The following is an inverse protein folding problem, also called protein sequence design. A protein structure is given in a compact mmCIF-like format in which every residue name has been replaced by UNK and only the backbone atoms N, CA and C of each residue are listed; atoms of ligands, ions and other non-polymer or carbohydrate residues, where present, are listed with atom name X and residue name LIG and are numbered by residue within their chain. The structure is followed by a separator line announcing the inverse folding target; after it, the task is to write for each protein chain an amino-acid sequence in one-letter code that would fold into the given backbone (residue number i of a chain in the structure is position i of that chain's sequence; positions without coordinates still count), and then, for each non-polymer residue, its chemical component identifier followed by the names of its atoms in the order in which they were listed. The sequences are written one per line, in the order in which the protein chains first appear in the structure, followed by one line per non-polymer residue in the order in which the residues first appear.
data_IF_099920749872
#
_entry.id   IF_099920749872
#
_cell.length_a   1.000
_cell.length_b   1.000
_cell.length_c   1.000
_cell.angle_alpha   90.00
_cell.angle_beta   90.00
_cell.angle_gamma   90.00
#
_symmetry.space_group_name_H-M   'P 1'
#
loop_
_entity.id
_entity.type
_entity.pdbx_description
1 polymer ?
#
# COMPACT_ATOMS: atom_id res chain seq x y z
N UNK A 1 7.25 3.66 -12.73
CA UNK A 1 6.66 4.75 -11.82
C UNK A 1 7.03 6.18 -12.72
N UNK A 2 8.76 6.28 -13.29
CA UNK A 2 8.89 7.71 -14.60
C UNK A 2 7.94 8.03 -15.88
N UNK A 3 7.14 6.99 -16.32
CA UNK A 3 6.43 6.35 -17.51
C UNK A 3 4.88 7.08 -17.18
N UNK A 4 4.59 6.76 -16.12
CA UNK A 4 2.91 6.93 -15.38
C UNK A 4 3.07 7.96 -14.12
N UNK A 5 4.25 8.58 -13.68
CA UNK A 5 4.54 10.00 -13.04
C UNK A 5 3.79 9.54 -11.48
N UNK A 6 3.84 7.70 -11.21
CA UNK A 6 3.56 7.09 -10.25
C UNK A 6 3.63 7.87 -8.71
N UNK A 7 3.06 8.58 -7.94
CA UNK A 7 3.56 9.48 -6.76
C UNK A 7 3.50 8.38 -4.98
N UNK A 8 2.65 6.90 -5.42
CA UNK A 8 2.94 6.20 -4.26
C UNK A 8 2.69 4.63 -4.16
N UNK A 9 3.44 4.20 -3.74
CA UNK A 9 3.95 2.70 -4.02
C UNK A 9 3.25 2.32 -2.54
N UNK A 10 2.36 1.29 -2.72
CA UNK A 10 1.56 0.16 -1.77
C UNK A 10 2.67 -0.85 -1.52
N UNK A 11 2.80 -1.12 -0.74
CA UNK A 11 3.58 -2.35 -0.21
C UNK A 11 2.81 -3.31 0.90
N UNK A 12 2.95 -4.85 0.82
CA UNK A 12 2.29 -5.79 1.61
C UNK A 12 2.72 -5.70 3.29
N UNK A 13 2.64 -5.91 4.00
CA UNK A 13 2.83 -6.06 5.38
C UNK A 13 3.91 -7.09 5.59
N UNK A 14 3.99 -7.93 4.30
CA UNK A 14 4.75 -9.27 4.49
C UNK A 14 5.88 -9.14 3.05
N UNK A 15 5.74 -8.13 2.62
CA UNK A 15 7.00 -7.51 1.57
C UNK A 15 8.03 -7.25 1.99
N UNK A 16 8.86 -7.81 1.30
CA UNK A 16 10.45 -7.00 1.98
C UNK A 16 10.51 -5.33 1.94
N UNK A 17 10.74 -4.95 3.32
CA UNK A 17 10.76 -3.38 3.15
C UNK A 17 11.93 -2.91 2.52
N UNK A 18 13.11 -3.32 2.66
CA UNK A 18 14.12 -3.17 2.00
C UNK A 18 13.95 -2.73 0.35
N UNK A 19 13.29 -3.42 -0.59
CA UNK A 19 13.13 -3.42 -2.09
C UNK A 19 12.58 -1.84 -2.08
N UNK A 20 11.23 -1.50 -1.25
CA UNK A 20 10.34 -0.79 -0.99
C UNK A 20 11.20 0.59 -0.71
N UNK A 21 12.11 0.52 0.35
CA UNK A 21 12.83 1.57 0.82
C UNK A 21 13.89 1.88 -0.15
N UNK A 22 14.42 1.50 -1.14
CA UNK A 22 15.25 1.48 -2.19
C UNK A 22 14.49 2.35 -3.16
N UNK A 23 13.18 1.79 -4.06
CA UNK A 23 13.11 2.46 -4.65
C UNK A 23 12.03 3.81 -4.22
N UNK A 24 12.02 4.12 -3.03
CA UNK A 24 11.58 5.34 -1.97
C UNK A 24 12.63 6.48 -2.76
N UNK A 25 13.75 5.53 -2.18
CA UNK A 25 15.21 6.36 -2.16
C UNK A 25 15.38 6.77 -3.50
N UNK A 26 15.56 6.19 -4.61
CA UNK A 26 15.63 6.41 -5.80
C UNK A 26 14.96 7.31 -6.67
N UNK A 27 13.28 7.31 -6.46
CA UNK A 27 12.65 7.68 -7.12
C UNK A 27 11.81 8.81 -6.49
N UNK A 28 11.79 8.91 -5.52
CA UNK A 28 11.29 9.85 -4.61
C UNK A 28 9.95 9.76 -4.39
N UNK A 29 9.43 9.15 -4.64
CA UNK A 29 8.13 8.21 -4.54
C UNK A 29 7.38 8.18 -2.61
N UNK A 30 6.02 8.36 -2.12
CA UNK A 30 5.25 7.90 -0.92
C UNK A 30 5.63 6.35 -1.19
N UNK A 31 5.25 5.86 0.31
CA UNK A 31 5.34 4.18 0.10
C UNK A 31 4.07 4.44 1.21
N UNK A 32 3.09 3.38 1.23
CA UNK A 32 2.50 3.11 2.11
C UNK A 32 2.19 1.45 2.30
N UNK A 33 1.50 1.16 3.61
CA UNK A 33 0.74 -0.23 3.31
C UNK A 33 -0.21 0.04 2.73
N UNK A 34 -0.56 -1.47 2.04
CA UNK A 34 -2.00 -1.71 1.56
C UNK A 34 -1.98 -2.88 2.31
N UNK A 35 -2.97 -3.55 2.55
CA UNK A 35 -3.38 -5.27 3.34
C UNK A 35 -3.93 -5.68 1.93
N UNK A 36 -3.16 -6.78 1.12
CA UNK A 36 -4.27 -7.76 0.13
C UNK A 36 -4.88 -8.51 0.86
N UNK A 37 -5.45 -8.91 2.23
CA UNK A 37 -6.44 -9.93 2.48
C UNK A 37 -6.00 -11.44 2.18
N UNK A 38 -4.72 -11.53 2.24
CA UNK A 38 -4.22 -13.02 2.05
C UNK A 38 -4.02 -13.46 3.23
N UNK A 39 -4.13 -12.97 4.18
CA UNK A 39 -3.67 -13.28 5.37
C UNK A 39 -4.72 -13.11 6.47
N UNK A 40 -5.21 -13.13 7.57
CA UNK A 40 -6.25 -12.30 8.74
C UNK A 40 -5.36 -11.28 8.81
N UNK A 41 -5.94 -10.04 8.87
CA UNK A 41 -5.27 -9.10 9.49
C UNK A 41 -5.27 -9.18 10.65
N UNK A 42 -5.78 -10.16 11.50
CA UNK A 42 -6.30 -10.13 13.51
C UNK A 42 -6.35 -8.99 14.10
N UNK A 43 -7.78 -8.58 13.38
CA UNK A 43 -8.09 -7.45 13.86
C UNK A 43 -9.80 -7.85 14.03
N UNK A 44 -10.94 -6.74 14.39
CA UNK A 44 -12.40 -7.50 14.83
C UNK A 44 -12.91 -6.84 14.18
N UNK A 45 -12.40 -6.58 12.68
CA UNK A 45 -13.38 -5.84 11.76
C UNK A 45 -13.79 -6.68 10.51
N UNK A 46 -14.98 -7.19 10.14
CA UNK A 46 -15.31 -8.04 8.60
C UNK A 46 -14.64 -7.90 7.76
N UNK A 47 -14.11 -8.62 6.46
CA UNK A 47 -13.78 -8.60 5.62
C UNK A 47 -14.41 -7.46 5.19
N UNK A 48 -15.54 -7.13 4.70
CA UNK A 48 -15.62 -6.29 3.89
C UNK A 48 -15.10 -4.75 5.03
N UNK A 49 -15.33 -4.32 5.82
CA UNK A 49 -14.92 -3.23 6.42
C UNK A 49 -13.63 -3.04 6.13
N UNK A 50 -12.45 -4.90 6.32
CA UNK A 50 -11.52 -4.47 5.99
C UNK A 50 -10.81 -3.73 4.71
N UNK A 51 -11.71 -4.38 3.53
CA UNK A 51 -11.60 -4.00 1.81
C UNK A 51 -11.55 -2.45 2.09
N UNK A 52 -12.82 -1.89 2.51
CA UNK A 52 -13.48 -0.75 2.82
C UNK A 52 -12.35 0.02 3.03
N UNK A 53 -11.94 0.19 4.18
CA UNK A 53 -10.33 0.54 4.60
C UNK A 53 -9.35 0.93 3.48
N UNK A 54 -8.83 -0.62 3.05
CA UNK A 54 -7.85 -0.58 1.74
C UNK A 54 -8.42 0.25 0.05
N UNK A 55 -9.72 0.11 0.15
CA UNK A 55 -10.37 1.05 -0.73
C UNK A 55 -10.11 2.59 -0.47
N UNK A 56 -10.45 2.82 0.75
CA UNK A 56 -10.80 4.29 1.13
C UNK A 56 -8.99 4.66 0.65
N UNK A 57 -7.83 4.16 1.32
CA UNK A 57 -6.40 4.08 1.18
C UNK A 57 -6.11 4.48 0.01
N UNK A 58 -6.36 3.57 -1.19
CA UNK A 58 -6.16 3.53 -2.85
C UNK A 58 -6.99 4.90 -3.13
N UNK A 59 -8.13 5.39 -2.94
CA UNK A 59 -8.82 6.42 -3.54
C UNK A 59 -8.13 7.75 -2.50
N UNK A 60 -7.69 7.80 -1.75
CA UNK A 60 -6.52 9.02 -1.25
C UNK A 60 -5.91 9.01 -2.45
N UNK A 61 -4.99 8.33 -1.97
CA UNK A 61 -4.10 8.64 -2.74
C UNK A 61 -3.83 8.61 -4.34
N UNK A 62 -4.94 8.52 -4.83
CA UNK A 62 -5.14 8.58 -6.64
C UNK A 62 -5.81 9.79 -6.99
N UNK A 63 -6.37 10.14 -5.73
CA UNK A 63 -6.77 12.19 -5.66
C UNK A 63 -6.04 13.08 -6.43
#
# INVERSE_FOLDING_TARGET
VKTYKVKTIFTESNASSKVAETLVKSTGVGLKTLNPLEADPQNDKTYLENLEENMSILAEELK
#
